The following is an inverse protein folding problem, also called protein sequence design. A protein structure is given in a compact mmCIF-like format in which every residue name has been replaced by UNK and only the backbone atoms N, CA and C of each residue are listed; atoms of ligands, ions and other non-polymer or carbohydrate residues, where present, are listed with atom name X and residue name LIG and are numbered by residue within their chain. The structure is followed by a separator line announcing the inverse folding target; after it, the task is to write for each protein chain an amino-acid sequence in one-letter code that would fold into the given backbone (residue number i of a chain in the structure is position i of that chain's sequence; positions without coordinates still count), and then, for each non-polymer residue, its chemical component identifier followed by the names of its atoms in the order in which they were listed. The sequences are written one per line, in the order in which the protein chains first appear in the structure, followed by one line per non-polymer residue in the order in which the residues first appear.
data_IF_405997800933
#
_entry.id   IF_405997800933
#
_cell.length_a   1.000
_cell.length_b   1.000
_cell.length_c   1.000
_cell.angle_alpha   90.00
_cell.angle_beta   90.00
_cell.angle_gamma   90.00
#
_symmetry.space_group_name_H-M   'P 1'
#
loop_
_entity.id
_entity.type
_entity.pdbx_description
1 polymer ?
#
# COMPACT_ATOMS: atom_id res chain seq x y z
N UNK A 1 50.03 19.92 5.97
CA UNK A 1 49.31 18.46 6.08
C UNK A 1 47.57 18.60 6.35
N UNK A 2 46.94 18.82 4.99
CA UNK A 2 45.45 19.13 5.18
C UNK A 2 44.42 17.57 5.26
N UNK A 3 43.86 18.20 5.57
CA UNK A 3 42.75 16.91 6.39
C UNK A 3 41.58 17.12 5.06
N UNK A 4 41.48 16.39 4.96
CA UNK A 4 40.25 16.35 4.18
C UNK A 4 38.86 15.50 4.58
N UNK A 5 38.14 16.65 5.50
CA UNK A 5 37.18 16.01 5.96
C UNK A 5 35.56 15.46 4.67
N UNK A 6 35.53 13.91 4.40
CA UNK A 6 34.71 13.37 3.64
C UNK A 6 33.35 13.64 4.03
N UNK A 7 32.27 14.84 3.69
CA UNK A 7 31.15 14.66 3.67
C UNK A 7 30.64 13.32 2.79
N UNK A 8 29.82 12.45 3.90
CA UNK A 8 29.25 11.31 3.73
C UNK A 8 27.72 12.32 3.49
N UNK A 9 27.31 12.46 1.98
CA UNK A 9 26.21 12.71 1.81
C UNK A 9 24.83 11.47 2.52
N UNK A 10 23.95 11.65 3.21
CA UNK A 10 22.79 11.10 3.30
C UNK A 10 22.55 10.08 2.04
N UNK A 11 22.94 8.97 2.19
CA UNK A 11 22.13 7.77 1.22
C UNK A 11 20.71 8.32 1.08
N UNK A 12 20.51 8.01 0.02
CA UNK A 12 18.78 8.04 -0.30
C UNK A 12 18.13 6.81 0.47
N UNK A 13 17.75 6.11 1.47
CA UNK A 13 17.45 5.59 1.79
C UNK A 13 16.68 5.05 1.21
N UNK A 14 16.97 3.42 0.09
CA UNK A 14 15.77 2.70 -0.69
C UNK A 14 14.86 2.07 0.32
N UNK A 15 13.43 2.58 0.51
CA UNK A 15 12.33 2.17 1.17
C UNK A 15 12.11 0.91 0.09
N UNK A 16 12.11 -0.15 0.56
CA UNK A 16 11.43 -1.25 -0.20
C UNK A 16 10.12 -1.10 -0.82
N UNK A 17 9.63 -1.52 -1.73
CA UNK A 17 8.36 -1.23 -2.86
C UNK A 17 6.68 -1.70 -1.66
N UNK A 18 7.60 -2.99 -0.79
CA UNK A 18 7.17 -3.48 0.45
C UNK A 18 7.08 -2.97 1.66
N UNK A 19 8.08 -2.34 1.79
CA UNK A 19 8.09 -0.94 3.17
C UNK A 19 6.81 -0.18 3.48
N UNK A 20 6.98 0.62 1.90
CA UNK A 20 5.75 1.86 1.49
C UNK A 20 4.09 1.17 1.46
N UNK A 21 4.43 0.47 0.91
CA UNK A 21 3.05 -0.62 0.55
C UNK A 21 2.20 -1.10 2.44
N UNK A 22 3.35 -1.78 2.83
CA UNK A 22 3.06 -2.19 4.58
C UNK A 22 2.22 -1.33 5.37
N UNK A 23 3.35 0.06 5.07
CA UNK A 23 3.07 1.18 6.14
C UNK A 23 1.86 1.72 5.82
N UNK A 24 1.25 1.95 4.31
CA UNK A 24 0.33 2.39 4.17
C UNK A 24 -1.24 1.50 4.47
N UNK A 25 -0.70 0.68 4.26
CA UNK A 25 -2.32 -0.36 4.70
C UNK A 25 -2.05 -0.46 6.18
N UNK A 26 -0.98 -0.74 7.04
CA UNK A 26 -1.42 -0.55 8.12
C UNK A 26 -1.91 0.54 8.62
N UNK A 27 -1.79 1.88 8.28
CA UNK A 27 -1.95 2.91 8.58
C UNK A 27 -3.77 2.99 7.89
N UNK A 28 -4.22 2.50 7.14
CA UNK A 28 -5.31 2.25 6.30
C UNK A 28 -6.46 1.27 7.32
N UNK A 29 -5.65 0.29 7.95
CA UNK A 29 -6.20 -0.91 8.58
C UNK A 29 -6.51 -0.20 10.03
N UNK A 30 -5.77 0.46 10.42
CA UNK A 30 -5.95 1.54 12.08
C UNK A 30 -6.86 1.69 11.52
N UNK A 31 -7.56 2.63 10.81
CA UNK A 31 -8.77 3.62 10.72
C UNK A 31 -9.66 2.89 10.76
N UNK A 32 -9.85 1.38 10.11
CA UNK A 32 -10.65 0.61 9.65
C UNK A 32 -11.48 0.07 11.13
N UNK A 33 -10.23 -0.35 12.16
CA UNK A 33 -10.19 -0.92 13.60
C UNK A 33 -12.00 -0.63 14.28
N UNK A 34 -12.59 -2.32 14.69
CA UNK A 34 -14.21 -2.44 14.88
C UNK A 34 -14.80 -2.06 14.01
N UNK A 35 -15.00 -1.89 12.79
CA UNK A 35 -15.80 -1.98 11.82
C UNK A 35 -16.24 -3.41 10.84
N UNK A 36 -17.31 -3.29 11.04
CA UNK A 36 -17.75 -4.56 10.18
C UNK A 36 -18.57 -4.24 8.45
N UNK A 37 -18.24 -3.07 8.41
CA UNK A 37 -18.49 -2.99 6.95
C UNK A 37 -18.09 -1.82 6.31
N UNK A 38 -17.38 -1.51 5.51
CA UNK A 38 -17.02 -0.21 5.15
C UNK A 38 -17.24 0.26 4.06
N UNK A 39 -17.34 1.33 3.75
CA UNK A 39 -18.26 2.21 2.76
C UNK A 39 -17.42 2.09 1.55
N UNK A 40 -18.00 2.23 0.31
CA UNK A 40 -17.35 2.22 -0.54
C UNK A 40 -16.21 3.09 -1.13
N UNK A 41 -16.67 4.06 -1.19
CA UNK A 41 -15.13 5.50 -0.97
C UNK A 41 -14.57 5.18 0.02
N UNK A 42 -14.70 5.20 1.13
CA UNK A 42 -13.71 4.41 2.08
C UNK A 42 -12.28 3.47 1.35
N UNK A 43 -13.26 1.80 1.38
CA UNK A 43 -12.55 1.47 0.48
C UNK A 43 -11.60 1.76 -1.01
N UNK A 44 -12.20 2.89 -1.75
CA UNK A 44 -11.31 3.34 -2.58
C UNK A 44 -10.07 4.27 -2.16
N UNK A 45 -10.48 5.16 -1.48
CA UNK A 45 -9.47 6.01 -0.80
C UNK A 45 -8.37 5.37 -0.55
N UNK A 46 -8.40 4.08 0.09
CA UNK A 46 -7.47 3.29 0.69
C UNK A 46 -6.43 2.71 -0.42
N UNK A 47 -7.15 2.26 -1.23
CA UNK A 47 -6.16 1.26 -2.49
C UNK A 47 -5.98 2.30 -3.20
N UNK A 48 -6.80 3.65 -3.51
CA UNK A 48 -5.55 4.99 -3.88
C UNK A 48 -4.75 5.44 -3.42
N UNK A 49 -4.51 5.46 -1.97
CA UNK A 49 -3.29 5.42 -0.97
C UNK A 49 -2.48 4.63 -1.47
N UNK A 50 -2.41 3.42 -1.54
CA UNK A 50 -1.74 2.33 -1.79
C UNK A 50 -1.22 2.79 -3.48
N UNK A 51 -2.34 2.75 -4.50
CA UNK A 51 -1.45 2.83 -5.96
C UNK A 51 -0.98 4.13 -5.92
N UNK A 52 -0.92 4.74 -5.23
CA UNK A 52 -0.01 6.55 -5.05
C UNK A 52 1.08 6.18 -4.63
N UNK A 53 1.16 5.27 -3.50
CA UNK A 53 2.26 5.52 -2.62
C UNK A 53 3.37 4.46 -3.08
N UNK A 54 3.29 3.14 -3.87
CA UNK A 54 3.85 2.44 -5.01
C UNK A 54 4.36 3.13 -6.51
N UNK A 55 5.19 2.62 -6.61
CA UNK A 55 5.87 2.98 -8.31
C UNK A 55 5.56 0.96 -8.96
N UNK A 56 5.67 0.15 -8.16
CA UNK A 56 5.10 -1.27 -8.97
C UNK A 56 4.30 -1.18 -9.86
N UNK A 57 4.49 -1.65 -11.39
CA UNK A 57 3.49 -2.07 -11.76
C UNK A 57 2.38 -3.08 -11.62
N UNK A 58 3.25 -3.95 -10.73
CA UNK A 58 2.54 -5.18 -10.22
C UNK A 58 1.42 -4.73 -9.68
N UNK A 59 1.58 -4.09 -8.39
CA UNK A 59 1.00 -3.86 -7.60
C UNK A 59 -0.29 -2.88 -7.92
N UNK A 60 0.47 -2.08 -9.30
CA UNK A 60 -0.71 -0.71 -9.74
C UNK A 60 -1.94 -1.86 -10.09
N UNK A 61 -1.35 -2.72 -11.21
CA UNK A 61 -2.31 -3.67 -11.60
C UNK A 61 -3.19 -4.46 -10.45
N UNK A 62 -2.61 -5.21 -9.63
CA UNK A 62 -3.70 -5.90 -8.62
C UNK A 62 -4.60 -4.81 -7.85
N UNK A 63 -4.16 -3.52 -7.26
CA UNK A 63 -5.37 -2.55 -7.10
C UNK A 63 -6.26 -2.15 -8.14
N UNK A 64 -5.82 -1.75 -9.20
CA UNK A 64 -6.89 -1.78 -10.25
C UNK A 64 -7.80 -2.91 -10.25
N UNK A 65 -7.53 -3.92 -10.51
CA UNK A 65 -8.05 -5.38 -10.73
C UNK A 65 -9.04 -4.98 -9.02
N UNK A 66 -8.55 -4.58 -7.79
CA UNK A 66 -9.35 -4.30 -6.83
C UNK A 66 -10.60 -3.22 -6.82
N UNK A 67 -10.17 -2.11 -7.50
CA UNK A 67 -10.70 -0.68 -7.80
C UNK A 67 -12.17 -1.91 -8.84
N UNK A 68 -11.75 -2.19 -9.92
CA UNK A 68 -12.71 -2.85 -10.78
C UNK A 68 -13.85 -3.51 -10.43
N UNK A 69 -13.48 -4.40 -9.07
CA UNK A 69 -14.28 -5.42 -8.71
C UNK A 69 -15.70 -4.53 -7.70
N UNK A 70 -14.62 -3.35 -6.52
CA UNK A 70 -15.77 -3.02 -6.14
C UNK A 70 -16.88 -1.87 -6.52
N UNK A 71 -16.48 -1.80 -8.13
CA UNK A 71 -17.13 -0.33 -9.21
C UNK A 71 -18.50 -0.48 -8.95
N UNK A 72 -19.64 -1.18 -8.65
CA UNK A 72 -20.50 -1.44 -8.23
C UNK A 72 -21.33 -1.81 -7.00
N UNK A 73 -20.81 -2.02 -6.21
CA UNK A 73 -21.09 -2.36 -4.69
C UNK A 73 -21.10 -0.52 -3.74
N UNK A 74 -21.63 -0.71 -2.86
CA UNK A 74 -21.49 0.47 -2.29
C UNK A 74 -20.98 0.53 -1.03
N UNK A 75 -21.04 -0.69 -0.73
CA UNK A 75 -20.10 -1.55 0.98
C UNK A 75 -19.36 -2.47 0.46
N UNK A 76 -18.69 -2.82 1.07
CA UNK A 76 -17.84 -3.87 1.39
C UNK A 76 -17.66 -4.76 3.18
N UNK A 77 -17.29 -5.74 3.14
CA UNK A 77 -17.06 -6.04 4.62
C UNK A 77 -15.60 -5.78 4.80
N UNK A 78 -15.36 -5.98 5.78
CA UNK A 78 -14.43 -4.81 6.49
C UNK A 78 -13.28 -6.48 6.64
N UNK A 79 -13.58 -7.39 6.41
CA UNK A 79 -12.92 -8.97 6.45
C UNK A 79 -12.32 -8.87 5.07
N UNK A 80 -13.42 -8.88 4.31
CA UNK A 80 -13.07 -9.39 2.81
C UNK A 80 -12.12 -8.00 2.10
N UNK A 81 -12.32 -6.48 2.94
CA UNK A 81 -11.20 -5.50 2.32
C UNK A 81 -9.79 -6.30 2.97
N UNK A 82 -9.83 -6.37 4.29
CA UNK A 82 -8.54 -6.87 4.41
C UNK A 82 -7.66 -8.14 3.86
N UNK A 83 -8.45 -8.76 3.27
CA UNK A 83 -7.92 -9.79 2.60
C UNK A 83 -7.47 -9.63 1.21
N UNK A 84 -8.00 -8.34 1.00
CA UNK A 84 -7.64 -7.92 -0.45
C UNK A 84 -6.44 -6.93 -0.73
N UNK A 85 -6.33 -6.06 0.75
CA UNK A 85 -5.24 -5.50 1.26
C UNK A 85 -4.04 -6.67 1.36
N UNK A 86 -3.99 -7.72 2.18
CA UNK A 86 -3.19 -8.71 2.29
C UNK A 86 -2.84 -9.18 0.60
N UNK A 87 -3.57 -9.33 0.02
CA UNK A 87 -2.71 -9.97 -1.50
C UNK A 87 -2.08 -8.88 -2.32
N UNK A 88 -1.93 -7.39 -2.27
CA UNK A 88 -1.43 -6.37 -2.24
C UNK A 88 0.03 -6.71 -1.61
N UNK A 89 -0.01 -6.87 -0.50
CA UNK A 89 1.17 -6.75 0.22
C UNK A 89 2.12 -8.02 -0.45
N UNK A 90 1.43 -9.67 -0.53
CA UNK A 90 2.03 -10.85 -1.48
C UNK A 90 2.49 -10.27 -2.44
N UNK A 91 1.63 -9.64 -3.50
CA UNK A 91 2.25 -8.91 -4.61
C UNK A 91 3.57 -8.10 -4.65
N UNK A 92 3.37 -6.91 -3.64
CA UNK A 92 4.51 -6.13 -3.16
C UNK A 92 5.62 -7.42 -2.94
N UNK A 93 5.62 -8.00 -2.12
CA UNK A 93 6.85 -9.11 -1.56
C UNK A 93 6.99 -9.94 -2.73
N UNK A 94 6.78 -10.47 -3.63
CA UNK A 94 7.05 -11.02 -4.67
C UNK A 94 7.72 -10.47 -5.69
N UNK A 95 7.40 -9.17 -5.98
CA UNK A 95 8.65 -8.74 -6.93
C UNK A 95 9.28 -8.03 -6.07
N UNK A 96 9.74 -7.93 -4.70
CA UNK A 96 11.16 -7.53 -4.22
C UNK A 96 12.38 -8.55 -4.10
N UNK A 97 11.63 -9.54 -4.53
CA UNK A 97 11.92 -11.50 -4.94
C UNK A 97 13.54 -11.25 -5.57
#
# INVERSE_FOLDING_TARGET
MSTHTTTTAPQPTRTSTVEVVDAVIEEGLAQLSGQVIVSRSRAVDLLLDVYTATSSPVVRDVVAELLDDIRHVNAVEAEVLRDRLLLVQVAAAVEDL
#
